data_IF_808149202762
#
_entry.id   IF_808149202762
#
_cell.length_a   1.000
_cell.length_b   1.000
_cell.length_c   1.000
_cell.angle_alpha   90.00
_cell.angle_beta   90.00
_cell.angle_gamma   90.00
#
_symmetry.space_group_name_H-M   'P 1'
#
loop_
_entity.id
_entity.type
_entity.pdbx_description
1 polymer ?
#
# COMPACT_ATOMS: atom_id res chain seq x y z
N UNK A 1 -13.78 5.27 -1.25
CA UNK A 1 -12.09 4.39 -1.37
C UNK A 1 -13.02 3.78 -2.76
N UNK A 2 -13.92 2.89 -3.27
CA UNK A 2 -14.38 2.07 -4.15
C UNK A 2 -14.64 3.32 -5.11
N UNK A 3 -15.37 3.69 -5.09
CA UNK A 3 -15.75 4.84 -5.87
C UNK A 3 -15.11 5.69 -6.40
N UNK A 4 -14.23 6.52 -5.42
CA UNK A 4 -12.91 7.35 -5.97
C UNK A 4 -11.52 6.25 -6.88
N UNK A 5 -12.10 5.05 -6.43
CA UNK A 5 -11.25 3.93 -7.60
C UNK A 5 -12.11 3.89 -9.02
N UNK A 6 -13.17 3.54 -9.21
CA UNK A 6 -13.80 4.12 -10.34
C UNK A 6 -13.38 5.69 -11.11
N UNK A 7 -14.01 6.54 -10.20
CA UNK A 7 -13.62 7.65 -11.07
C UNK A 7 -12.07 7.88 -11.51
N UNK A 8 -11.13 7.61 -10.62
CA UNK A 8 -9.96 8.07 -11.27
C UNK A 8 -9.60 6.98 -12.38
N UNK A 9 -9.82 5.59 -11.97
CA UNK A 9 -9.84 5.08 -13.33
C UNK A 9 -10.83 5.36 -14.58
N UNK A 10 -11.89 5.76 -14.63
CA UNK A 10 -12.19 6.50 -15.98
C UNK A 10 -11.59 7.65 -16.47
N UNK A 11 -10.73 8.35 -15.38
CA UNK A 11 -10.06 9.45 -16.15
C UNK A 11 -8.60 9.11 -16.83
N UNK A 12 -8.20 7.56 -16.73
CA UNK A 12 -7.16 6.95 -17.61
C UNK A 12 -7.30 6.33 -18.94
N UNK A 13 -6.77 6.17 -20.36
CA UNK A 13 -7.09 5.72 -21.13
C UNK A 13 -7.47 3.81 -20.41
N UNK A 14 -8.24 3.02 -21.21
CA UNK A 14 -8.76 2.08 -19.91
C UNK A 14 -8.58 0.57 -20.61
N UNK A 15 -8.01 -0.34 -20.01
CA UNK A 15 -6.74 -1.64 -19.94
C UNK A 15 -7.03 -2.00 -21.26
N UNK A 16 -6.48 -2.71 -22.63
CA UNK A 16 -7.08 -2.94 -23.75
C UNK A 16 -6.91 -4.70 -23.16
N UNK A 17 -7.59 -5.34 -24.44
CA UNK A 17 -7.44 -6.72 -25.00
C UNK A 17 -6.10 -7.26 -24.94
N UNK A 18 -5.50 -7.85 -24.63
CA UNK A 18 -3.73 -8.13 -25.18
C UNK A 18 -3.82 -9.71 -25.38
N UNK A 19 -3.99 -9.94 -26.70
CA UNK A 19 -3.98 -11.88 -26.48
C UNK A 19 -3.08 -12.42 -26.12
N UNK A 20 -3.32 -13.49 -25.47
CA UNK A 20 -1.74 -14.03 -24.29
C UNK A 20 -2.70 -15.63 -24.13
N UNK A 21 -1.70 -16.58 -24.90
CA UNK A 21 -1.96 -17.56 -24.96
C UNK A 21 -3.08 -18.48 -25.74
N UNK A 22 -3.93 -19.07 -25.47
CA UNK A 22 -5.07 -19.60 -26.13
C UNK A 22 -6.27 -18.09 -26.20
N UNK A 23 -6.18 -17.40 -25.19
CA UNK A 23 -7.23 -16.46 -25.01
C UNK A 23 -6.86 -14.51 -25.20
N UNK A 24 -7.08 -14.05 -23.87
CA UNK A 24 -6.81 -12.99 -23.83
C UNK A 24 -6.65 -12.35 -22.16
N UNK A 25 -5.24 -11.29 -21.78
CA UNK A 25 -5.00 -10.19 -20.55
C UNK A 25 -6.09 -9.11 -20.71
N UNK A 26 -5.86 -8.46 -19.40
CA UNK A 26 -5.96 -7.32 -19.67
C UNK A 26 -4.89 -6.62 -19.75
N UNK A 27 -4.47 -5.23 -20.24
CA UNK A 27 -3.30 -4.79 -19.81
C UNK A 27 -3.46 -3.02 -20.18
N UNK A 28 -2.89 -2.51 -19.36
CA UNK A 28 -2.82 -1.03 -19.75
C UNK A 28 -1.62 -0.66 -21.28
N UNK A 29 -1.66 -0.72 -22.17
CA UNK A 29 -0.72 -0.72 -22.88
C UNK A 29 -0.12 0.93 -22.99
N UNK A 30 -1.07 1.70 -22.69
CA UNK A 30 0.20 3.14 -22.26
C UNK A 30 1.10 3.64 -21.02
N UNK A 31 0.73 2.52 -19.93
CA UNK A 31 1.70 2.35 -19.24
C UNK A 31 1.90 3.52 -18.21
N UNK A 32 0.96 4.06 -18.04
CA UNK A 32 1.19 5.70 -17.67
C UNK A 32 1.27 5.48 -15.86
N UNK A 33 2.15 6.50 -15.17
CA UNK A 33 1.77 6.61 -13.81
C UNK A 33 0.08 6.60 -13.32
N UNK A 34 -0.23 6.88 -13.86
CA UNK A 34 -2.11 7.58 -13.35
C UNK A 34 -2.50 6.40 -13.68
N UNK A 35 -2.35 5.39 -14.31
CA UNK A 35 -3.08 4.10 -14.21
C UNK A 35 -2.06 2.92 -13.70
N UNK A 36 -0.92 3.44 -13.19
CA UNK A 36 -0.20 2.30 -11.93
C UNK A 36 -0.50 3.28 -10.40
N UNK A 37 -1.00 4.37 -10.15
CA UNK A 37 -1.79 4.61 -9.25
C UNK A 37 -3.18 3.76 -9.03
N UNK A 38 -3.99 4.38 -10.20
CA UNK A 38 -5.12 3.26 -10.23
C UNK A 38 -5.19 2.26 -9.40
N UNK A 39 -4.33 1.33 -10.37
CA UNK A 39 -4.51 -0.23 -9.56
C UNK A 39 -3.84 -0.55 -8.41
N UNK A 40 -2.79 0.50 -8.05
CA UNK A 40 -2.43 0.57 -6.62
C UNK A 40 -3.61 1.05 -5.53
N UNK A 41 -4.40 1.79 -6.23
CA UNK A 41 -5.36 1.85 -4.71
C UNK A 41 -6.35 0.81 -5.21
N UNK A 42 -6.99 0.29 -6.17
CA UNK A 42 -7.92 -0.66 -6.23
C UNK A 42 -7.12 -1.89 -5.27
N UNK A 43 -5.39 -2.20 -5.26
CA UNK A 43 -5.49 -3.05 -4.50
C UNK A 43 -5.19 -2.66 -2.87
N UNK A 44 -5.49 -1.34 -2.63
CA UNK A 44 -5.09 -1.06 -1.34
C UNK A 44 -6.67 -1.43 -0.84
N UNK A 45 -7.96 -1.04 -1.61
CA UNK A 45 -9.12 -0.88 -1.08
C UNK A 45 -9.07 -2.53 -0.99
N UNK A 46 -8.92 -3.65 -1.37
CA UNK A 46 -9.02 -5.44 -1.55
C UNK A 46 -8.28 -5.51 -0.45
N UNK A 47 -7.25 -5.16 -0.15
CA UNK A 47 -6.06 -5.45 0.66
C UNK A 47 -6.84 -5.18 2.07
N UNK A 48 -7.81 -3.81 2.56
CA UNK A 48 -7.97 -3.27 3.53
C UNK A 48 -9.42 -4.50 4.18
N UNK A 49 -10.37 -5.09 2.73
CA UNK A 49 -11.28 -5.07 2.71
C UNK A 49 -11.07 -7.12 3.31
N UNK A 50 -9.93 -7.40 2.91
CA UNK A 50 -9.12 -8.78 3.38
C UNK A 50 -8.70 -8.94 4.74
N UNK A 51 -7.91 -7.75 5.19
CA UNK A 51 -7.61 -7.46 6.58
C UNK A 51 -8.95 -7.75 7.38
N UNK A 52 -9.70 -6.61 6.83
CA UNK A 52 -10.75 -6.82 7.73
C UNK A 52 -12.24 -7.70 8.23
N UNK A 53 -11.77 -8.79 7.39
CA UNK A 53 -12.08 -10.13 6.96
C UNK A 53 -11.49 -10.62 8.33
N UNK A 54 -9.80 -11.02 8.07
CA UNK A 54 -9.05 -11.66 8.83
C UNK A 54 -9.71 -10.96 10.48
N UNK A 55 -9.59 -9.57 10.69
CA UNK A 55 -9.42 -9.19 12.05
C UNK A 55 -10.77 -9.89 12.75
N UNK A 56 -11.74 -9.81 11.81
CA UNK A 56 -13.23 -10.31 12.32
C UNK A 56 -12.92 -11.82 12.67
N UNK A 57 -12.02 -12.63 12.32
CA UNK A 57 -11.99 -13.71 12.48
C UNK A 57 -10.48 -14.32 13.55
N UNK A 58 -10.22 -13.03 14.03
CA UNK A 58 -8.92 -13.53 14.92
C UNK A 58 -7.49 -13.57 14.16
N UNK A 59 -7.56 -13.72 13.03
CA UNK A 59 -6.15 -13.86 12.46
C UNK A 59 -5.55 -12.35 11.88
N UNK A 60 -4.68 -12.29 13.28
CA UNK A 60 -3.99 -10.97 13.03
C UNK A 60 -2.44 -11.24 12.68
N UNK A 61 -1.77 -12.60 12.25
CA UNK A 61 -0.53 -12.80 11.51
C UNK A 61 -0.67 -12.41 10.31
N UNK A 62 -1.87 -12.98 9.62
CA UNK A 62 -2.50 -12.56 8.69
C UNK A 62 -2.25 -11.25 8.08
N UNK A 63 -3.51 -10.63 8.83
CA UNK A 63 -3.41 -8.81 8.77
C UNK A 63 -2.30 -8.29 9.13
N UNK A 64 -1.72 -8.52 10.10
CA UNK A 64 -0.06 -8.17 9.65
C UNK A 64 0.79 -7.85 8.75
N UNK A 65 0.67 -9.31 7.96
CA UNK A 65 1.46 -9.53 6.74
C UNK A 65 0.35 -8.63 5.63
N UNK A 66 -0.71 -8.93 5.66
CA UNK A 66 -1.83 -7.88 5.05
C UNK A 66 -1.43 -5.70 4.72
N UNK A 67 -1.04 -5.97 5.97
CA UNK A 67 -0.26 -4.32 6.51
C UNK A 67 1.24 -4.20 6.19
N UNK A 68 2.07 -4.74 5.80
CA UNK A 68 2.96 -5.08 5.00
C UNK A 68 2.88 -4.95 3.46
N UNK A 69 1.88 -5.66 2.95
CA UNK A 69 1.74 -5.27 1.58
C UNK A 69 1.32 -3.80 1.11
N UNK A 70 0.04 -3.15 2.33
CA UNK A 70 -0.76 -2.28 2.29
C UNK A 70 0.53 -1.00 2.37
N UNK A 71 1.48 -1.08 3.26
CA UNK A 71 2.62 -0.23 3.71
C UNK A 71 3.11 0.22 2.45
N UNK A 72 3.71 -1.07 1.58
CA UNK A 72 4.58 -0.97 0.48
C UNK A 72 3.64 -0.19 -0.53
N UNK A 73 2.77 -0.31 -0.80
CA UNK A 73 1.75 0.34 -1.74
C UNK A 73 1.35 1.58 -1.56
N UNK A 74 1.24 1.89 -0.45
CA UNK A 74 1.15 3.66 0.22
C UNK A 74 2.63 4.34 -0.24
N UNK A 75 3.18 3.59 0.04
CA UNK A 75 5.04 4.20 -0.55
C UNK A 75 5.18 4.32 -1.89
N UNK A 76 4.88 3.24 -2.65
CA UNK A 76 4.24 3.49 -4.06
C UNK A 76 3.71 4.26 -4.57
N UNK A 77 2.18 4.91 -4.49
CA UNK A 77 1.58 5.82 -4.44
C UNK A 77 1.95 7.54 -4.22
N UNK A 78 2.66 7.16 -2.93
CA UNK A 78 3.18 8.61 -2.65
C UNK A 78 4.70 8.84 -3.40
N UNK A 79 4.86 8.24 -4.19
CA UNK A 79 6.39 8.14 -5.06
C UNK A 79 5.72 8.62 -6.24
N UNK A 80 4.72 7.65 -7.04
CA UNK A 80 3.92 8.39 -8.19
C UNK A 80 3.27 9.96 -8.01
N UNK A 81 2.71 9.87 -7.19
CA UNK A 81 1.83 10.89 -7.16
C UNK A 81 2.62 12.49 -6.95
N UNK A 82 3.82 12.23 -5.71
CA UNK A 82 4.94 13.19 -6.05
C UNK A 82 5.62 13.80 -7.15
N UNK A 83 5.88 12.85 -8.24
CA UNK A 83 6.34 12.82 -9.12
C UNK A 83 5.38 13.57 -10.30
N UNK A 84 3.99 13.35 -10.32
CA UNK A 84 3.17 13.85 -11.35
C UNK A 84 2.60 15.59 -10.45
N UNK A 85 2.80 15.59 -8.96
CA UNK A 85 2.17 17.28 -8.25
C UNK A 85 3.27 17.91 -8.03
N UNK A 86 4.76 17.56 -8.37
CA UNK A 86 5.64 18.38 -8.16
C UNK A 86 6.03 18.36 -9.96
N UNK A 87 5.73 17.94 -11.05
CA UNK A 87 6.28 17.59 -12.31
C UNK A 87 7.87 17.25 -12.53
N UNK A 88 8.31 15.75 -11.70
CA UNK A 88 9.35 16.09 -11.09
C UNK A 88 9.20 14.15 -11.62
N UNK A 89 9.23 13.87 -12.97
CA UNK A 89 9.33 12.38 -13.75
C UNK A 89 10.72 12.23 -13.79
N UNK A 90 11.53 11.54 -12.30
CA UNK A 90 13.07 10.79 -12.87
C UNK A 90 13.78 9.84 -13.30
N UNK A 91 14.10 9.48 -14.01
CA UNK A 91 14.56 7.78 -14.23
C UNK A 91 14.25 7.22 -13.26
N UNK A 92 14.36 7.45 -11.98
CA UNK A 92 13.87 6.57 -11.18
C UNK A 92 12.60 5.74 -11.10
N UNK A 93 11.60 6.92 -11.20
CA UNK A 93 10.13 6.53 -11.70
C UNK A 93 9.92 5.64 -12.91
N UNK A 94 11.04 6.21 -14.17
CA UNK A 94 10.48 5.28 -15.41
C UNK A 94 11.17 4.04 -15.05
N UNK A 95 12.61 3.29 -14.82
CA UNK A 95 12.66 2.31 -14.46
C UNK A 95 11.49 1.43 -13.57
N UNK A 96 11.04 2.38 -12.22
CA UNK A 96 10.00 1.40 -11.47
C UNK A 96 8.94 1.12 -12.16
N UNK A 97 8.31 1.97 -13.34
CA UNK A 97 7.10 1.63 -14.39
C UNK A 97 7.32 0.93 -14.64
N UNK A 98 8.81 0.77 -15.85
CA UNK A 98 9.01 -0.46 -16.63
C UNK A 98 8.91 -1.91 -15.72
N UNK A 99 9.39 -1.88 -14.25
CA UNK A 99 9.65 -2.86 -13.99
C UNK A 99 8.21 -3.11 -12.94
N UNK A 100 7.19 -2.33 -13.06
CA UNK A 100 5.87 -2.29 -12.56
C UNK A 100 4.66 -3.47 -13.44
N UNK A 101 5.41 -2.94 -15.09
CA UNK A 101 4.37 -3.24 -15.70
C UNK A 101 5.04 -4.42 -16.66
N UNK A 102 6.09 -5.02 -16.42
CA UNK A 102 7.06 -6.24 -17.16
C UNK A 102 6.30 -7.48 -16.33
N UNK A 103 5.58 -7.87 -17.01
CA UNK A 103 5.27 -9.86 -16.70
C UNK A 103 6.38 -10.48 -15.97
N UNK A 104 5.82 -11.38 -15.18
CA UNK A 104 7.17 -11.98 -14.50
C UNK A 104 7.72 -13.16 -15.71
N UNK A 105 7.03 -13.65 -16.46
CA UNK A 105 7.51 -15.00 -17.66
C UNK A 105 7.48 -14.20 -18.82
N UNK A 106 8.72 -14.07 -19.75
CA UNK A 106 8.50 -14.17 -20.71
C UNK A 106 8.72 -16.00 -21.81
N UNK A 107 8.25 -17.02 -21.39
CA UNK A 107 8.57 -17.84 -21.88
C UNK A 107 7.05 -18.52 -21.51
N UNK A 108 6.48 -19.48 -22.90
CA UNK A 108 5.34 -20.09 -22.24
C UNK A 108 5.53 -21.37 -21.32
N UNK A 109 6.79 -22.17 -20.91
CA UNK A 109 7.05 -22.50 -19.94
C UNK A 109 7.33 -21.80 -19.01
N UNK A 110 6.97 -21.26 -17.78
CA UNK A 110 7.70 -20.54 -16.88
C UNK A 110 9.20 -20.88 -16.02
N UNK A 111 9.57 -22.05 -16.46
CA UNK A 111 10.69 -22.91 -16.10
C UNK A 111 11.86 -22.58 -17.05
N UNK A 112 11.30 -22.16 -17.99
CA UNK A 112 12.22 -21.88 -19.57
C UNK A 112 12.28 -19.92 -19.51
N UNK A 113 11.78 -19.35 -18.80
CA UNK A 113 11.61 -17.66 -18.59
C UNK A 113 13.13 -17.10 -18.18
N UNK A 114 13.68 -16.40 -18.98
CA UNK A 114 14.98 -15.52 -18.90
C UNK A 114 14.28 -14.06 -18.14
N UNK A 115 13.02 -13.63 -18.08
CA UNK A 115 12.87 -12.75 -17.55
C UNK A 115 13.06 -12.76 -16.28
N UNK A 116 14.30 -11.35 -15.43
CA UNK A 116 14.05 -11.58 -14.69
C UNK A 116 13.53 -10.03 -13.75
N UNK A 117 12.45 -9.90 -13.77
CA UNK A 117 11.69 -8.89 -13.42
C UNK A 117 12.09 -7.98 -11.99
N UNK A 118 12.86 -6.52 -12.50
CA UNK A 118 13.42 -6.09 -11.36
C UNK A 118 12.68 -5.41 -10.04
N UNK A 119 13.18 -5.46 -8.88
CA UNK A 119 12.57 -4.72 -8.17
C UNK A 119 13.02 -3.63 -7.64
N UNK A 120 12.81 -2.13 -8.04
CA UNK A 120 13.30 -0.92 -7.39
C UNK A 120 13.92 -1.01 -5.71
N UNK A 121 14.76 -0.74 -5.26
CA UNK A 121 15.51 -0.54 -4.17
C UNK A 121 14.61 0.16 -3.62
N UNK A 122 13.18 -0.34 -2.14
CA UNK A 122 12.76 0.53 -1.65
C UNK A 122 13.49 1.83 -0.78
N UNK A 123 14.65 1.91 -0.55
CA UNK A 123 15.89 2.55 -0.42
C UNK A 123 15.64 4.06 -1.07
N UNK A 124 15.62 3.79 -2.00
CA UNK A 124 15.65 5.16 -3.45
C UNK A 124 14.49 5.58 -3.33
N UNK A 125 13.27 4.90 -3.64
CA UNK A 125 12.02 5.51 -3.19
C UNK A 125 11.54 6.15 -2.05
N UNK A 126 11.81 5.33 -0.70
CA UNK A 126 12.23 6.29 0.61
C UNK A 126 12.79 7.65 0.63
N UNK A 127 14.20 7.32 0.23
CA UNK A 127 14.54 8.98 0.04
C UNK A 127 14.53 9.93 -1.41
N UNK A 128 13.81 9.36 -2.04
CA UNK A 128 12.98 10.21 -2.73
C UNK A 128 11.86 11.19 -2.17
N UNK A 129 11.04 10.30 -1.63
CA UNK A 129 9.89 10.48 -0.61
C UNK A 129 10.67 12.19 0.54
N UNK A 130 11.23 11.60 1.24
CA UNK A 130 11.61 12.38 2.10
C UNK A 130 12.28 13.32 1.60
N UNK A 131 13.02 13.30 0.54
CA UNK A 131 13.50 15.14 0.26
C UNK A 131 12.24 16.20 -0.49
N UNK A 132 10.75 15.24 -0.83
CA UNK A 132 9.58 16.18 -1.25
C UNK A 132 8.84 17.03 0.31
N UNK A 133 9.22 15.66 1.20
CA UNK A 133 8.16 16.25 2.00
C UNK A 133 8.78 17.81 3.13
N UNK A 134 9.79 18.27 2.93
CA UNK A 134 10.17 19.66 2.76
C UNK A 134 10.64 19.77 4.22
N UNK A 135 11.46 20.61 4.47
CA UNK A 135 12.10 21.61 5.54
C UNK A 135 12.12 21.36 6.69
N UNK A 136 10.84 21.01 7.17
CA UNK A 136 10.17 20.83 8.56
C UNK A 136 9.86 19.43 8.98
N UNK A 137 10.61 18.25 8.62
CA UNK A 137 10.79 17.28 9.14
C UNK A 137 12.26 16.70 8.88
N UNK A 138 13.14 16.48 9.30
CA UNK A 138 14.37 16.25 9.30
C UNK A 138 14.29 14.66 8.60
N UNK A 139 15.07 14.39 7.05
CA UNK A 139 14.93 14.02 6.13
C UNK A 139 15.36 12.48 6.69
N UNK A 140 16.16 12.25 7.67
CA UNK A 140 16.53 11.27 8.11
C UNK A 140 16.03 10.73 8.97
N UNK A 141 15.11 11.57 10.19
CA UNK A 141 14.36 11.00 10.86
C UNK A 141 13.03 9.98 9.68
N UNK A 142 12.60 10.47 8.55
CA UNK A 142 11.40 10.04 7.60
C UNK A 142 12.09 8.86 7.44
N UNK A 143 13.40 9.08 6.81
CA UNK A 143 13.50 7.67 6.25
C UNK A 143 13.59 6.44 7.26
N UNK A 144 14.72 6.98 8.64
CA UNK A 144 14.05 6.00 9.68
C UNK A 144 12.91 5.31 10.09
N UNK A 145 11.57 6.33 9.89
CA UNK A 145 10.80 5.94 10.12
C UNK A 145 10.18 4.98 9.29
N UNK A 146 10.37 5.25 8.29
CA UNK A 146 9.80 4.43 7.15
C UNK A 146 10.26 2.66 7.34
N UNK A 147 11.59 3.04 7.23
CA UNK A 147 12.56 1.72 7.56
C UNK A 147 11.64 0.60 8.78
N UNK A 148 11.80 1.40 9.86
CA UNK A 148 11.31 0.93 11.08
C UNK A 148 9.94 0.27 10.51
N UNK A 149 9.10 0.80 9.80
CA UNK A 149 7.86 0.08 9.96
C UNK A 149 8.01 -1.16 9.01
N UNK A 150 8.54 -0.58 7.90
CA UNK A 150 9.25 -1.97 7.10
C UNK A 150 9.59 -3.31 7.79
N UNK A 151 10.84 -2.82 8.34
CA UNK A 151 11.45 -3.80 9.79
C UNK A 151 10.40 -4.46 10.15
N UNK A 152 9.21 -3.78 10.87
CA UNK A 152 8.03 -4.12 11.75
C UNK A 152 7.29 -5.52 11.41
N UNK A 153 7.18 -4.91 10.10
CA UNK A 153 5.93 -5.69 9.69
C UNK A 153 6.55 -6.74 8.51
N UNK A 154 8.07 -6.87 8.15
CA UNK A 154 8.44 -7.74 7.58
C UNK A 154 8.40 -9.22 8.17
N UNK A 155 8.47 -9.29 9.40
CA UNK A 155 8.32 -10.19 10.33
C UNK A 155 7.11 -10.99 9.98
N UNK A 156 6.11 -10.56 9.60
CA UNK A 156 4.64 -11.16 9.42
C UNK A 156 4.59 -11.74 8.81
N UNK A 157 5.65 -11.54 7.16
CA UNK A 157 6.03 -11.65 5.80
C UNK A 157 6.52 -13.13 5.99
N UNK A 158 8.01 -13.00 6.82
CA UNK A 158 8.69 -13.90 6.69
C UNK A 158 8.97 -15.05 7.72
N UNK A 159 7.87 -14.73 8.49
CA UNK A 159 7.63 -15.81 9.69
C UNK A 159 8.58 -16.38 10.63
N UNK A 160 8.88 -14.53 11.18
CA UNK A 160 9.67 -14.61 11.82
C UNK A 160 9.37 -14.82 13.37
N UNK A 161 10.85 -15.71 14.30
CA UNK A 161 10.03 -16.03 15.52
C UNK A 161 9.13 -15.23 16.42
N UNK A 162 9.58 -13.89 16.94
CA UNK A 162 9.29 -12.75 17.66
C UNK A 162 7.48 -12.18 17.04
N UNK A 163 7.35 -12.60 16.10
CA UNK A 163 5.54 -12.48 15.18
C UNK A 163 5.12 -13.85 15.29
N UNK A 164 5.66 -14.61 15.31
CA UNK A 164 4.89 -16.19 15.23
C UNK A 164 4.75 -16.17 16.57
N UNK A 165 5.19 -16.18 17.95
CA UNK A 165 5.43 -15.84 19.36
C UNK A 165 4.11 -15.17 19.80
N UNK A 166 3.81 -14.32 18.84
CA UNK A 166 2.65 -13.02 19.11
C UNK A 166 1.29 -14.31 19.52
N UNK A 167 1.23 -15.62 18.77
CA UNK A 167 -0.17 -16.72 18.55
C UNK A 167 0.19 -17.46 19.79
N UNK A 168 0.99 -17.11 20.98
CA UNK A 168 1.39 -17.80 21.83
C UNK A 168 0.64 -17.32 23.16
N UNK A 169 -0.05 -17.85 23.64
CA UNK A 169 -0.96 -17.08 24.73
C UNK A 169 -1.89 -18.67 25.65
N UNK A 170 -2.46 -17.89 26.43
CA UNK A 170 -3.52 -18.44 27.59
C UNK A 170 -3.04 -19.48 28.25
N UNK A 171 -4.03 -19.98 29.53
CA UNK A 171 -3.69 -21.13 30.34
C UNK A 171 -4.78 -21.96 29.86
N UNK A 172 -4.00 -23.39 29.63
CA UNK A 172 -2.39 -23.62 29.71
C UNK A 172 -2.26 -22.92 28.14
N UNK A 173 -0.80 -22.10 27.98
CA UNK A 173 -0.01 -21.89 27.01
C UNK A 173 -0.08 -22.41 25.97
N UNK A 174 -0.30 -22.56 25.03
CA UNK A 174 -0.71 -22.82 23.41
C UNK A 174 -0.86 -21.87 21.84
N UNK A 175 -0.77 -22.14 21.11
CA UNK A 175 -0.31 -21.57 19.94
C UNK A 175 -1.67 -21.49 19.62
N UNK A 176 -2.68 -20.47 18.97
CA UNK A 176 -3.75 -19.95 18.56
C UNK A 176 -4.02 -20.01 17.00
N UNK A 177 -3.68 -21.24 16.88
CA UNK A 177 -3.96 -21.45 15.52
C UNK A 177 -5.17 -20.98 14.42
N UNK A 178 -6.55 -21.18 15.20
CA UNK A 178 -7.40 -20.68 15.01
C UNK A 178 -7.72 -19.53 14.57
N UNK A 179 -7.32 -18.70 15.17
CA UNK A 179 -7.07 -17.37 15.45
C UNK A 179 -6.89 -16.90 16.87
N UNK A 180 -7.00 -15.88 17.30
CA UNK A 180 -6.72 -15.02 18.62
C UNK A 180 -7.81 -14.27 19.06
N UNK A 181 -9.14 -14.70 18.70
CA UNK A 181 -10.41 -13.77 19.49
C UNK A 181 -10.23 -13.59 20.83
N UNK A 182 -10.73 -12.70 21.19
CA UNK A 182 -10.83 -12.62 22.69
C UNK A 182 -9.32 -12.73 23.65
N UNK A 183 -8.31 -12.69 22.86
CA UNK A 183 -6.68 -12.30 23.27
C UNK A 183 -6.79 -11.04 23.15
N UNK A 184 -5.64 -10.60 24.11
CA UNK A 184 -5.29 -9.19 24.35
C UNK A 184 -4.60 -8.52 23.24
N UNK A 185 -3.95 -9.70 22.30
CA UNK A 185 -3.31 -9.42 21.09
C UNK A 185 -4.71 -8.87 19.84
N UNK A 186 -5.77 -9.53 19.99
CA UNK A 186 -6.66 -9.09 19.03
C UNK A 186 -7.44 -7.58 19.17
N UNK A 187 -7.32 -7.60 20.28
CA UNK A 187 -7.84 -6.12 20.53
C UNK A 187 -6.25 -4.74 20.22
N UNK A 188 -5.52 -5.13 20.62
CA UNK A 188 -4.69 -4.16 19.71
C UNK A 188 -4.05 -4.18 18.54
N UNK A 189 -4.18 -5.36 17.76
CA UNK A 189 -3.90 -5.27 15.84
C UNK A 189 -5.68 -5.09 15.75
N UNK A 190 -6.38 -4.59 16.25
CA UNK A 190 -7.87 -4.10 15.82
C UNK A 190 -7.60 -2.43 15.92
N UNK A 191 -6.87 -2.13 17.12
CA UNK A 191 -6.48 -0.86 17.00
C UNK A 191 -5.70 -0.10 16.36
N UNK A 192 -4.95 -0.85 15.53
CA UNK A 192 -3.64 -0.44 14.93
C UNK A 192 -4.02 -0.90 13.23
N UNK A 193 -4.96 -1.93 12.77
CA UNK A 193 -5.84 -1.72 11.54
C UNK A 193 -6.22 -0.24 11.10
N UNK A 194 -6.66 0.19 12.57
CA UNK A 194 -7.51 1.65 12.36
C UNK A 194 -6.40 2.93 11.76
N UNK A 195 -5.57 2.61 11.78
CA UNK A 195 -4.11 3.34 11.66
C UNK A 195 -3.65 3.14 10.16
N UNK A 196 -4.25 2.11 9.32
CA UNK A 196 -3.97 1.69 7.99
C UNK A 196 -5.44 2.07 6.75
N UNK A 197 -6.59 2.25 7.96
CA UNK A 197 -7.53 2.72 7.07
C UNK A 197 -7.01 4.46 6.96
N UNK A 198 -6.79 4.90 7.45
CA UNK A 198 -6.34 6.48 8.06
C UNK A 198 -5.20 6.83 6.77
N UNK A 199 -4.37 5.89 6.90
CA UNK A 199 -3.14 6.15 5.58
C UNK A 199 -3.84 5.69 4.54
N UNK A 200 -4.69 5.01 4.14
CA UNK A 200 -5.07 5.15 2.71
C UNK A 200 -5.91 5.81 2.26
N UNK A 201 -6.75 6.36 3.46
CA UNK A 201 -7.33 7.77 2.81
C UNK A 201 -6.80 8.90 2.41
N UNK A 202 -5.68 9.12 3.06
CA UNK A 202 -4.26 9.66 2.64
C UNK A 202 -3.64 9.80 1.02
N UNK A 203 -3.51 8.55 1.45
CA UNK A 203 -3.21 8.07 0.03
C UNK A 203 -4.00 8.10 -1.05
N UNK A 204 -5.29 8.27 -0.88
CA UNK A 204 -6.27 8.36 -1.88
C UNK A 204 -6.44 9.79 -2.26
N UNK A 205 -6.47 10.84 -1.03
CA UNK A 205 -5.97 12.06 -1.21
C UNK A 205 -4.98 12.77 -2.47
N UNK A 206 -3.86 11.74 -1.90
CA UNK A 206 -2.54 12.26 -2.82
C UNK A 206 -2.45 11.95 -4.15
N UNK A 207 -3.70 10.93 -4.23
CA UNK A 207 -3.49 10.16 -5.89
C UNK A 207 -4.87 11.31 -6.48
N UNK A 208 -5.93 11.78 -5.97
CA UNK A 208 -6.67 13.12 -6.43
C UNK A 208 -6.03 14.08 -6.81
N UNK A 209 -4.83 14.77 -5.91
CA UNK A 209 -3.93 15.96 -6.22
C UNK A 209 -3.65 15.41 -7.39
N UNK A 210 -2.46 13.97 -7.65
CA UNK A 210 -1.65 14.08 -8.55
C UNK A 210 -2.97 13.67 -10.03
N UNK A 211 -3.95 13.48 -10.14
CA UNK A 211 -4.64 13.68 -11.13
C UNK A 211 -5.30 14.66 -11.53
N UNK A 212 -5.26 15.87 -10.59
CA UNK A 212 -5.17 17.33 -10.78
C UNK A 212 -6.63 17.97 -10.06
N UNK A 213 -7.49 16.27 -9.52
CA UNK A 213 -8.91 16.74 -8.80
C UNK A 213 -8.98 17.64 -7.27
N UNK A 214 -8.98 18.80 -7.72
CA UNK A 214 -8.73 19.82 -6.18
C UNK A 214 -9.97 19.30 -5.60
N UNK A 215 -11.19 19.48 -6.18
CA UNK A 215 -12.88 19.18 -5.74
C UNK A 215 -12.18 17.56 -5.17
N UNK A 216 -11.84 16.57 -5.40
CA UNK A 216 -12.10 15.19 -4.85
C UNK A 216 -11.04 15.04 -3.51
N UNK A 217 -9.94 16.12 -3.95
CA UNK A 217 -8.98 16.07 -2.91
C UNK A 217 -9.12 16.81 -1.57
N UNK A 218 -10.46 17.69 -1.60
CA UNK A 218 -10.91 18.59 -0.53
C UNK A 218 -11.59 17.77 0.12
N UNK A 219 -12.87 16.80 -1.03
CA UNK A 219 -14.02 16.31 -0.21
C UNK A 219 -13.07 14.90 0.72
N UNK A 220 -11.67 14.61 0.18
CA UNK A 220 -11.02 13.18 1.08
C UNK A 220 -10.98 13.86 2.01
N UNK A 221 -10.29 15.32 1.59
CA UNK A 221 -9.53 15.87 3.13
C UNK A 221 -10.40 16.17 4.21
N UNK A 222 -11.91 16.54 4.26
CA UNK A 222 -12.67 16.56 5.10
C UNK A 222 -13.19 15.58 5.54
N UNK A 223 -13.31 14.55 4.99
CA UNK A 223 -13.67 12.85 5.62
C UNK A 223 -12.53 12.13 6.38
N UNK A 224 -11.30 12.78 6.11
CA UNK A 224 -10.26 12.52 7.14
C UNK A 224 -10.37 13.30 8.33
N UNK A 225 -10.94 14.74 8.69
CA UNK A 225 -11.01 15.29 9.66
C UNK A 225 -12.33 14.63 10.44
N UNK A 226 -13.11 14.05 9.81
CA UNK A 226 -14.50 13.64 10.12
C UNK A 226 -13.55 12.18 10.51
N UNK A 227 -13.25 11.66 10.24
CA UNK A 227 -12.17 10.06 10.30
C UNK A 227 -11.46 10.35 11.70
N UNK A 228 -10.85 11.39 11.80
CA UNK A 228 -9.82 11.44 13.02
C UNK A 228 -10.30 11.77 13.99
N UNK A 229 -11.47 12.38 13.96
CA UNK A 229 -12.62 13.00 15.30
C UNK A 229 -13.16 11.49 15.82
N UNK A 230 -14.15 11.24 14.82
CA UNK A 230 -14.70 9.78 14.66
C UNK A 230 -13.79 8.34 15.27
N UNK A 231 -12.46 8.58 15.41
CA UNK A 231 -11.44 7.58 16.36
C UNK A 231 -11.01 8.03 17.55
N UNK A 232 -11.23 8.99 17.73
CA UNK A 232 -10.70 10.08 19.22
C UNK A 232 -9.39 10.25 18.81
N UNK A 233 -8.79 10.35 17.98
CA UNK A 233 -7.29 10.88 17.60
C UNK A 233 -7.12 11.17 16.64
N UNK A 234 -5.99 12.36 16.79
CA UNK A 234 -5.43 13.65 16.21
C UNK A 234 -4.60 13.09 15.60
N UNK A 235 -3.68 12.73 14.32
CA UNK A 235 -2.79 12.20 13.81
C UNK A 235 -1.81 12.86 13.14
N UNK A 236 -2.81 14.18 12.53
CA UNK A 236 -2.34 15.14 12.38
C UNK A 236 -1.33 16.26 13.84
N UNK A 237 -0.09 17.09 12.77
CA UNK A 237 0.49 17.58 14.02
C UNK A 237 -0.41 19.00 14.27
N UNK A 238 -0.25 19.33 15.60
CA UNK A 238 -0.93 20.17 15.99
C UNK A 238 0.09 21.26 15.65
N UNK A 239 -0.71 22.22 14.99
CA UNK A 239 0.21 23.36 14.35
C UNK A 239 0.52 24.34 15.48
#
# INVERSE_FOLDING_TARGET
MQRTVHGLAARVPPPQKVPFKASFVFRYVEQLPEQALVQKLARVVTTLHAATVLMRNGLVQEQGALQRVIHEIHEDITFLAYALIFNDLTPLHKRYLDAFYQEEFDADDPIESTQKRPMEKRSKIQAYIANKEGSNLDPSRAIALSKTLTKTYSGFVHAASPQIMDMYGGNPPHFHVEGMLGTPRHAEYRMDLWNYYYRSILAFGMAAKAFGDQELFDQIHDFTLKFEEAANKSYSPKR
#
